data_IF_395605103517
#
_entry.id   IF_395605103517
#
_cell.length_a   1.000
_cell.length_b   1.000
_cell.length_c   1.000
_cell.angle_alpha   90.00
_cell.angle_beta   90.00
_cell.angle_gamma   90.00
#
_symmetry.space_group_name_H-M   'P 1'
#
loop_
_entity.id
_entity.type
_entity.pdbx_description
1 polymer ?
#
# COMPACT_ATOMS: atom_id res chain seq x y z
N UNK A 1 -15.64 2.10 -24.36
CA UNK A 1 -15.37 0.61 -23.26
C UNK A 1 -15.02 1.47 -22.06
N UNK A 2 -16.13 0.97 -20.95
CA UNK A 2 -15.73 1.61 -19.58
C UNK A 2 -14.90 0.62 -18.93
N UNK A 3 -14.41 1.25 -18.19
CA UNK A 3 -13.34 0.28 -16.79
C UNK A 3 -13.34 1.03 -15.86
N UNK A 4 -13.29 -0.48 -14.33
CA UNK A 4 -13.26 0.05 -13.34
C UNK A 4 -11.74 -0.92 -13.08
N UNK A 5 -11.04 0.40 -12.56
CA UNK A 5 -9.83 0.16 -11.76
C UNK A 5 -9.88 -0.20 -9.89
N UNK A 6 -9.37 -1.06 -9.45
CA UNK A 6 -9.04 -0.99 -8.40
C UNK A 6 -7.44 -2.10 -7.92
N UNK A 7 -7.16 -1.56 -6.93
CA UNK A 7 -5.63 -2.73 -6.53
C UNK A 7 -6.07 -2.64 -4.84
N UNK A 8 -4.88 -3.21 -5.02
CA UNK A 8 -4.49 -3.32 -2.72
C UNK A 8 -6.07 -4.03 -2.07
N UNK A 9 -6.36 -5.16 -2.75
CA UNK A 9 -7.80 -5.77 -2.17
C UNK A 9 -7.37 -6.12 -0.59
N UNK A 10 -6.49 -6.85 -0.93
CA UNK A 10 -6.03 -7.44 0.69
C UNK A 10 -6.98 -8.86 1.37
N UNK A 11 -7.70 -9.40 0.41
CA UNK A 11 -8.87 -10.29 0.72
C UNK A 11 -7.90 -11.56 2.12
N UNK A 12 -8.57 -11.74 3.07
CA UNK A 12 -7.97 -12.74 4.04
C UNK A 12 -7.18 -11.97 4.78
N UNK A 13 -7.12 -10.63 4.63
CA UNK A 13 -6.30 -9.67 5.89
C UNK A 13 -7.21 -10.19 7.10
N UNK A 14 -6.04 -10.45 8.24
CA UNK A 14 -6.51 -10.34 9.80
C UNK A 14 -5.72 -9.67 10.81
N UNK A 15 -6.19 -8.18 10.55
CA UNK A 15 -5.09 -7.84 11.91
C UNK A 15 -5.20 -7.98 13.35
N UNK A 16 -3.84 -7.95 14.02
CA UNK A 16 -3.83 -8.44 15.42
C UNK A 16 -5.00 -7.90 16.43
N UNK A 17 -5.51 -8.79 17.21
CA UNK A 17 -6.36 -7.83 18.24
C UNK A 17 -7.48 -9.06 18.86
N UNK A 18 -8.66 -8.50 19.32
CA UNK A 18 -9.56 -9.40 19.94
C UNK A 18 -10.23 -10.24 18.94
N UNK A 19 -10.72 -11.25 19.24
CA UNK A 19 -11.45 -12.31 18.04
C UNK A 19 -12.09 -11.44 17.41
N UNK A 20 -12.98 -10.58 17.47
CA UNK A 20 -14.48 -10.05 17.08
C UNK A 20 -13.38 -9.00 16.40
N UNK A 21 -12.58 -8.02 16.76
CA UNK A 21 -12.10 -7.08 16.10
C UNK A 21 -11.56 -7.94 14.58
N UNK A 22 -10.76 -8.73 14.68
CA UNK A 22 -9.91 -9.42 13.76
C UNK A 22 -11.08 -10.14 12.78
N UNK A 23 -11.94 -10.56 13.06
CA UNK A 23 -13.38 -11.43 11.93
C UNK A 23 -14.38 -10.44 11.79
N UNK A 24 -13.77 -9.05 12.66
CA UNK A 24 -14.83 -7.85 11.61
C UNK A 24 -14.53 -7.04 10.53
N UNK A 25 -13.38 -6.91 11.06
CA UNK A 25 -11.94 -6.43 10.03
C UNK A 25 -11.38 -7.82 8.74
N UNK A 26 -11.69 -8.58 8.96
CA UNK A 26 -11.45 -10.05 8.12
C UNK A 26 -12.84 -9.47 6.94
N UNK A 27 -14.16 -9.22 7.50
CA UNK A 27 -15.28 -9.14 6.77
C UNK A 27 -15.40 -7.82 5.61
N UNK A 28 -14.51 -6.84 6.50
CA UNK A 28 -14.32 -5.50 5.99
C UNK A 28 -13.94 -5.55 4.83
N UNK A 29 -12.73 -6.46 4.33
CA UNK A 29 -12.39 -6.47 3.09
C UNK A 29 -12.94 -7.18 1.94
N UNK A 30 -13.42 -7.95 2.12
CA UNK A 30 -14.67 -8.81 1.33
C UNK A 30 -16.02 -7.89 1.01
N UNK A 31 -16.32 -7.21 1.97
CA UNK A 31 -17.52 -5.81 1.66
C UNK A 31 -16.51 -5.16 0.62
N UNK A 32 -16.16 -4.65 1.16
CA UNK A 32 -15.10 -3.40 0.10
C UNK A 32 -14.65 -3.80 -1.38
N UNK A 33 -14.52 -5.02 -1.33
CA UNK A 33 -14.15 -5.43 -2.67
C UNK A 33 -15.66 -5.89 -3.29
N UNK A 34 -16.70 -6.26 -2.57
CA UNK A 34 -18.24 -6.77 -2.98
C UNK A 34 -18.58 -5.47 -4.16
N UNK A 35 -18.83 -4.31 -2.30
CA UNK A 35 -19.12 -2.92 -2.99
C UNK A 35 -18.64 -2.52 -4.54
N UNK A 36 -17.04 -2.43 -4.47
CA UNK A 36 -16.38 -2.16 -6.01
C UNK A 36 -17.20 -3.32 -7.14
N UNK A 37 -17.24 -4.33 -6.74
CA UNK A 37 -18.38 -5.37 -7.83
C UNK A 37 -19.22 -4.68 -7.78
N UNK A 38 -20.19 -4.12 -7.32
CA UNK A 38 -21.72 -3.45 -6.98
C UNK A 38 -21.38 -2.32 -7.52
N UNK A 39 -20.34 -1.24 -7.72
CA UNK A 39 -20.14 -0.07 -8.60
C UNK A 39 -19.85 -0.65 -9.79
N UNK A 40 -18.69 -1.43 -9.99
CA UNK A 40 -18.72 -1.74 -11.89
C UNK A 40 -20.34 -2.21 -12.59
N UNK A 41 -20.97 -2.78 -11.58
CA UNK A 41 -21.79 -3.23 -12.47
C UNK A 41 -22.60 -2.31 -12.26
N UNK A 42 -23.19 -0.99 -11.27
CA UNK A 42 -24.50 0.19 -11.34
C UNK A 42 -22.92 0.97 -12.52
N UNK A 43 -22.54 1.26 -12.54
CA UNK A 43 -21.67 2.01 -13.83
C UNK A 43 -21.63 0.89 -15.23
N UNK A 44 -22.30 0.03 -15.67
CA UNK A 44 -22.33 -0.71 -16.13
C UNK A 44 -20.42 -0.77 -17.06
N UNK A 45 -19.99 -1.24 -16.13
CA UNK A 45 -18.35 -1.20 -16.76
C UNK A 45 -18.04 -2.49 -17.87
N UNK A 46 -17.21 -2.72 -18.83
CA UNK A 46 -17.33 -3.45 -19.33
C UNK A 46 -15.75 -4.48 -19.14
N UNK A 47 -14.75 -3.44 -18.24
CA UNK A 47 -13.66 -4.40 -17.72
C UNK A 47 -13.45 -4.47 -17.03
N UNK A 48 -13.25 -5.08 -15.57
CA UNK A 48 -13.02 -4.96 -14.01
C UNK A 48 -11.45 -4.94 -13.91
N UNK A 49 -10.41 -4.12 -13.82
CA UNK A 49 -9.18 -4.05 -13.87
C UNK A 49 -8.89 -4.30 -12.07
N UNK A 50 -7.71 -5.00 -11.93
CA UNK A 50 -7.14 -5.32 -10.43
C UNK A 50 -5.41 -5.57 -10.35
N UNK A 51 -5.10 -4.35 -10.21
CA UNK A 51 -3.71 -4.22 -10.47
C UNK A 51 -2.72 -4.54 -8.77
N UNK A 52 -3.01 -5.74 -8.69
CA UNK A 52 -1.87 -6.59 -7.74
C UNK A 52 -2.96 -6.33 -6.52
N UNK A 53 -2.48 -7.54 -5.34
CA UNK A 53 -2.55 -7.72 -3.93
C UNK A 53 -4.50 -7.67 -3.72
N UNK A 54 -4.51 -8.47 -4.86
CA UNK A 54 -6.02 -9.47 -4.60
C UNK A 54 -6.16 -10.08 -3.36
N UNK A 55 -4.83 -10.82 -2.51
CA UNK A 55 -4.76 -11.32 -1.39
C UNK A 55 -3.61 -10.64 -0.69
N UNK A 56 -3.89 -10.72 0.83
CA UNK A 56 -3.37 -10.48 1.79
C UNK A 56 -1.83 -11.12 2.08
N UNK A 57 -1.81 -12.33 1.56
CA UNK A 57 -1.42 -13.48 2.29
C UNK A 57 -0.93 -14.38 0.92
N UNK A 58 0.19 -15.35 0.79
CA UNK A 58 -0.01 -16.43 -0.33
C UNK A 58 -0.53 -18.18 0.24
N UNK A 59 -0.72 -18.12 1.72
CA UNK A 59 -1.64 -18.66 2.22
C UNK A 59 -3.17 -18.12 2.09
N UNK A 60 -3.99 -19.23 1.57
CA UNK A 60 -5.54 -18.68 1.79
C UNK A 60 -6.20 -19.63 2.32
N UNK A 61 -7.38 -19.21 3.45
CA UNK A 61 -8.50 -20.30 3.78
C UNK A 61 -9.27 -20.73 2.58
N UNK A 62 -10.25 -22.16 3.12
CA UNK A 62 -11.51 -21.95 2.03
C UNK A 62 -12.84 -21.14 1.97
N UNK A 63 -12.79 -20.23 3.30
CA UNK A 63 -13.77 -19.09 3.46
C UNK A 63 -12.80 -18.15 2.63
N UNK A 64 -11.81 -17.90 2.30
CA UNK A 64 -11.19 -16.44 1.57
C UNK A 64 -11.73 -17.03 0.50
N UNK A 65 -11.28 -17.84 -0.75
CA UNK A 65 -11.56 -18.42 -1.55
C UNK A 65 -12.80 -18.31 -2.06
N UNK A 66 -13.64 -19.36 -1.30
CA UNK A 66 -15.27 -19.39 -1.33
C UNK A 66 -15.68 -17.79 -1.60
N UNK A 67 -15.33 -16.72 -0.70
CA UNK A 67 -15.93 -15.38 -1.25
C UNK A 67 -15.75 -14.73 -2.12
N UNK A 68 -14.19 -14.75 -2.47
CA UNK A 68 -13.30 -14.43 -3.86
C UNK A 68 -13.97 -14.81 -4.68
N UNK A 69 -14.47 -16.21 -4.89
CA UNK A 69 -14.97 -16.68 -6.01
C UNK A 69 -16.70 -16.02 -6.44
N UNK A 70 -17.06 -16.07 -5.18
CA UNK A 70 -18.85 -15.74 -5.46
C UNK A 70 -18.70 -13.72 -6.21
N UNK A 71 -17.72 -13.29 -5.42
CA UNK A 71 -17.64 -12.16 -6.31
C UNK A 71 -17.37 -11.95 -7.86
N UNK A 72 -16.07 -13.04 -8.01
CA UNK A 72 -16.18 -12.92 -9.59
C UNK A 72 -17.32 -13.75 -10.20
N UNK A 73 -18.02 -14.63 -9.79
CA UNK A 73 -19.01 -15.43 -9.76
C UNK A 73 -20.21 -13.76 -10.23
N UNK A 74 -20.07 -13.10 -9.55
CA UNK A 74 -21.60 -12.06 -9.94
C UNK A 74 -20.72 -10.78 -10.98
N UNK A 75 -19.36 -10.99 -11.12
CA UNK A 75 -19.11 -10.36 -12.00
C UNK A 75 -18.91 -10.42 -13.40
N UNK A 76 -19.10 -11.95 -13.63
CA UNK A 76 -19.01 -13.08 -15.26
C UNK A 76 -20.32 -13.13 -15.30
N UNK A 77 -21.95 -13.24 -14.61
CA UNK A 77 -23.09 -13.16 -14.36
C UNK A 77 -23.55 -11.87 -15.32
N UNK A 78 -22.78 -11.08 -14.84
CA UNK A 78 -23.02 -9.35 -15.17
C UNK A 78 -22.29 -9.22 -16.65
N UNK A 79 -21.63 -10.44 -17.20
CA UNK A 79 -20.62 -9.96 -18.16
C UNK A 79 -19.34 -8.78 -18.02
N UNK A 80 -19.20 -8.34 -16.97
CA UNK A 80 -17.77 -8.15 -17.23
C UNK A 80 -16.66 -8.82 -16.81
N UNK A 81 -15.88 -8.90 -18.11
CA UNK A 81 -14.71 -9.15 -17.29
C UNK A 81 -13.23 -8.81 -16.93
N UNK A 82 -12.59 -9.83 -16.39
CA UNK A 82 -11.87 -9.37 -15.19
C UNK A 82 -10.55 -9.25 -15.73
N UNK A 83 -9.64 -8.55 -15.75
CA UNK A 83 -7.95 -8.47 -15.93
C UNK A 83 -7.43 -8.29 -14.84
N UNK A 84 -6.61 -8.67 -14.12
CA UNK A 84 -5.37 -8.51 -12.99
C UNK A 84 -3.92 -8.40 -13.30
N UNK A 85 -3.35 -8.48 -12.72
CA UNK A 85 -2.09 -8.77 -12.09
C UNK A 85 -1.52 -9.39 -10.88
N UNK A 86 -0.09 -9.78 -10.76
CA UNK A 86 0.04 -9.97 -9.59
C UNK A 86 0.42 -8.93 -8.51
N UNK A 87 0.82 -8.80 -7.34
CA UNK A 87 1.11 -7.74 -6.40
C UNK A 87 2.27 -8.28 -5.70
N UNK A 88 2.69 -7.79 -5.05
CA UNK A 88 3.98 -8.20 -4.03
C UNK A 88 3.48 -9.58 -3.10
N UNK A 89 2.31 -9.24 -2.41
CA UNK A 89 1.46 -10.26 -1.70
C UNK A 89 1.04 -11.32 -2.15
N UNK A 90 0.79 -11.42 -3.75
CA UNK A 90 -0.04 -12.39 -4.48
C UNK A 90 1.57 -13.27 -5.29
N UNK A 91 2.46 -12.21 -5.14
CA UNK A 91 3.76 -13.20 -5.77
C UNK A 91 4.40 -13.98 -5.29
N UNK A 92 4.12 -15.51 -6.23
CA UNK A 92 5.12 -16.64 -5.86
C UNK A 92 6.16 -16.79 -6.55
N UNK A 93 7.47 -16.01 -6.10
CA UNK A 93 8.71 -16.06 -6.84
C UNK A 93 9.03 -17.52 -6.80
N UNK A 94 9.40 -18.11 -8.09
CA UNK A 94 10.00 -19.70 -8.01
C UNK A 94 9.47 -20.33 -8.39
N UNK A 95 7.65 -20.32 -7.95
CA UNK A 95 7.31 -21.40 -7.54
C UNK A 95 6.35 -21.52 -9.51
N UNK A 96 6.34 -23.07 -9.89
CA UNK A 96 5.39 -23.30 -10.52
C UNK A 96 3.63 -22.18 -10.68
N UNK A 97 3.26 -21.51 -11.92
CA UNK A 97 2.33 -21.30 -12.22
C UNK A 97 0.74 -22.19 -11.90
N UNK A 98 0.99 -23.01 -11.72
CA UNK A 98 -0.04 -24.50 -11.35
C UNK A 98 -0.06 -24.14 -9.77
N UNK A 99 0.62 -23.77 -9.13
CA UNK A 99 0.34 -23.24 -7.56
C UNK A 99 0.14 -22.08 -6.70
N UNK A 100 0.34 -21.13 -8.28
CA UNK A 100 -0.78 -20.01 -7.94
C UNK A 100 -2.44 -19.57 -7.68
N UNK A 101 -3.08 -18.87 -6.79
CA UNK A 101 -4.36 -18.49 -6.64
C UNK A 101 -4.81 -17.90 -7.71
N UNK A 102 -3.90 -16.93 -8.10
CA UNK A 102 -4.46 -16.10 -9.28
C UNK A 102 -4.65 -16.97 -10.32
N UNK A 103 -3.21 -18.25 -10.44
CA UNK A 103 -3.30 -19.33 -11.98
C UNK A 103 -4.15 -20.02 -11.56
N UNK A 104 -5.00 -20.26 -10.59
CA UNK A 104 -5.84 -20.95 -10.00
C UNK A 104 -7.11 -20.24 -10.50
N UNK A 105 -7.74 -18.77 -10.26
CA UNK A 105 -8.85 -18.18 -10.62
C UNK A 105 -8.78 -18.13 -11.95
N UNK A 106 -7.58 -17.98 -12.94
CA UNK A 106 -7.56 -17.90 -14.33
C UNK A 106 -8.40 -19.31 -14.95
N UNK A 107 -7.35 -20.15 -14.41
CA UNK A 107 -8.07 -22.01 -15.10
C UNK A 107 -9.42 -21.92 -14.86
N UNK A 108 -10.09 -21.56 -14.00
CA UNK A 108 -11.37 -21.06 -13.57
C UNK A 108 -12.34 -20.32 -14.67
N UNK A 109 -11.61 -19.64 -14.99
CA UNK A 109 -12.24 -19.05 -16.38
C UNK A 109 -13.06 -17.37 -15.24
N UNK A 110 -12.57 -16.76 -14.13
CA UNK A 110 -13.07 -16.09 -13.54
C UNK A 110 -12.43 -14.43 -14.08
N UNK A 111 -10.91 -14.85 -13.97
CA UNK A 111 -10.04 -13.76 -14.52
C UNK A 111 -9.06 -13.78 -15.74
N UNK A 112 -8.19 -13.10 -16.41
CA UNK A 112 -7.40 -13.55 -17.29
C UNK A 112 -6.20 -12.28 -16.33
N UNK A 113 -5.07 -13.18 -17.21
CA UNK A 113 -3.92 -12.32 -15.92
C UNK A 113 -3.11 -11.48 -17.61
N UNK A 114 -2.86 -10.40 -16.70
CA UNK A 114 -1.74 -9.59 -17.78
C UNK A 114 -0.40 -10.27 -17.05
N UNK A 115 0.42 -10.81 -18.33
CA UNK A 115 1.33 -11.17 -18.01
C UNK A 115 2.84 -10.64 -18.68
N UNK A 116 4.25 -10.97 -18.48
CA UNK A 116 5.40 -10.63 -18.88
C UNK A 116 6.44 -11.74 -18.49
N UNK A 117 7.76 -12.44 -19.25
CA UNK A 117 8.34 -12.97 -19.14
C UNK A 117 9.83 -12.76 -19.45
N UNK A 118 10.61 -12.19 -18.61
CA UNK A 118 11.98 -12.22 -18.73
C UNK A 118 12.76 -13.40 -20.42
N UNK A 119 13.65 -12.76 -21.23
CA UNK A 119 13.75 -13.24 -22.15
C UNK A 119 15.73 -13.42 -21.96
N UNK A 120 16.02 -14.09 -23.18
CA UNK A 120 17.26 -13.55 -23.63
C UNK A 120 17.91 -12.30 -24.06
N UNK A 121 16.85 -12.01 -24.84
CA UNK A 121 16.81 -10.30 -25.35
C UNK A 121 16.09 -9.36 -24.77
N UNK A 122 15.66 -9.40 -23.44
CA UNK A 122 15.21 -8.32 -22.39
C UNK A 122 13.86 -9.43 -22.12
N UNK A 123 12.70 -8.39 -22.51
CA UNK A 123 11.42 -9.30 -21.89
C UNK A 123 10.28 -9.14 -23.01
N UNK A 124 9.10 -10.01 -22.85
CA UNK A 124 8.61 -11.01 -24.01
C UNK A 124 7.04 -10.02 -23.07
N UNK A 125 6.45 -9.23 -23.79
CA UNK A 125 4.93 -8.50 -22.73
C UNK A 125 3.75 -9.46 -23.70
N UNK A 126 3.14 -10.03 -22.85
CA UNK A 126 1.70 -10.77 -23.45
C UNK A 126 0.64 -9.10 -23.91
N UNK A 127 0.15 -9.22 -24.74
CA UNK A 127 -0.73 -8.42 -25.24
C UNK A 127 -2.12 -8.72 -25.44
N UNK A 128 -2.85 -8.54 -24.47
CA UNK A 128 -4.49 -8.83 -24.83
C UNK A 128 -5.33 -7.50 -25.50
N UNK A 129 -5.92 -8.10 -26.22
CA UNK A 129 -7.00 -6.87 -27.30
C UNK A 129 -8.04 -7.65 -26.83
N UNK A 130 -8.82 -6.45 -26.23
CA UNK A 130 -10.38 -6.82 -26.25
C UNK A 130 -10.88 -5.47 -27.36
N UNK A 131 -11.55 -5.70 -28.24
CA UNK A 131 -12.36 -4.80 -29.17
C UNK A 131 -10.84 -3.75 -29.59
N UNK A 132 -11.02 -2.30 -29.64
CA UNK A 132 -9.75 -1.30 -30.46
C UNK A 132 -8.70 -1.42 -29.19
N UNK A 133 -8.64 -1.62 -27.66
CA UNK A 133 -7.99 -1.81 -26.57
C UNK A 133 -6.71 -2.82 -26.16
N UNK A 134 -5.65 -2.60 -26.34
CA UNK A 134 -4.62 -3.29 -26.23
C UNK A 134 -4.46 -3.08 -24.27
N UNK A 135 -4.25 -4.35 -23.46
CA UNK A 135 -3.66 -4.27 -22.45
C UNK A 135 -2.37 -5.14 -22.26
N UNK A 136 -1.55 -4.51 -21.69
CA UNK A 136 -0.18 -5.23 -21.07
C UNK A 136 -0.43 -5.29 -19.41
N UNK A 137 0.33 -6.11 -18.96
CA UNK A 137 0.52 -6.44 -17.66
C UNK A 137 1.65 -7.34 -16.76
N UNK A 138 1.80 -5.93 -16.19
CA UNK A 138 3.48 -5.72 -15.56
C UNK A 138 3.84 -6.88 -14.52
N UNK A 139 2.24 -6.76 -13.93
CA UNK A 139 3.00 -6.87 -12.29
C UNK A 139 3.98 -6.59 -11.32
N UNK A 140 4.52 -7.29 -10.26
CA UNK A 140 5.41 -6.82 -9.40
C UNK A 140 6.56 -6.98 -9.90
N UNK A 141 7.48 -5.83 -10.27
CA UNK A 141 8.59 -6.14 -10.74
C UNK A 141 9.45 -5.90 -9.32
N UNK A 142 9.60 -5.63 -8.49
CA UNK A 142 10.57 -4.95 -7.44
C UNK A 142 11.21 -3.92 -7.85
N UNK A 143 12.70 -4.67 -7.42
CA UNK A 143 14.03 -3.57 -7.90
C UNK A 143 13.90 -3.35 -9.37
N UNK A 144 13.61 -4.39 -10.52
CA UNK A 144 13.96 -4.39 -11.81
C UNK A 144 12.30 -3.10 -12.13
N UNK A 145 11.38 -2.91 -11.58
CA UNK A 145 10.19 -1.95 -12.31
C UNK A 145 10.84 -0.94 -13.08
N UNK A 146 11.89 -0.22 -13.13
CA UNK A 146 12.87 0.57 -13.99
C UNK A 146 12.79 0.10 -14.94
N UNK A 147 13.43 -1.06 -15.18
CA UNK A 147 13.84 -1.44 -16.17
C UNK A 147 13.04 -2.01 -17.37
N UNK A 148 12.12 -2.63 -16.66
CA UNK A 148 10.54 -3.63 -17.17
C UNK A 148 9.90 -2.52 -18.10
N UNK A 149 10.00 -1.58 -17.45
CA UNK A 149 8.84 -0.27 -17.32
C UNK A 149 9.47 0.72 -18.99
N UNK A 150 10.82 0.59 -18.89
CA UNK A 150 11.34 0.97 -19.82
C UNK A 150 11.65 0.27 -20.70
N UNK A 151 11.67 -0.83 -21.21
CA UNK A 151 11.52 -2.23 -22.13
C UNK A 151 10.17 -1.62 -22.99
N UNK A 152 8.92 -2.04 -21.74
CA UNK A 152 8.13 -2.06 -22.22
C UNK A 152 7.25 -0.78 -23.45
N UNK A 153 7.50 0.57 -22.78
CA UNK A 153 7.83 1.49 -23.03
C UNK A 153 8.33 1.78 -24.38
N UNK A 154 9.07 0.89 -24.85
CA UNK A 154 10.34 0.91 -25.93
C UNK A 154 8.88 0.19 -27.12
N UNK A 155 8.70 -0.74 -27.01
CA UNK A 155 7.85 -1.67 -27.62
C UNK A 155 6.53 -1.11 -27.71
N UNK A 156 5.66 -0.12 -27.21
CA UNK A 156 4.27 0.24 -27.55
C UNK A 156 4.34 0.98 -28.80
N UNK A 157 3.22 0.96 -29.48
CA UNK A 157 2.95 1.84 -30.49
C UNK A 157 1.27 2.85 -30.27
N UNK A 158 2.69 4.27 -29.74
CA UNK A 158 1.36 5.16 -29.78
C UNK A 158 0.12 5.52 -30.29
N UNK A 159 -0.12 4.90 -31.66
CA UNK A 159 -1.21 5.28 -32.74
C UNK A 159 -2.36 4.12 -31.83
N UNK A 160 -2.02 3.21 -31.04
CA UNK A 160 -2.73 2.15 -30.48
C UNK A 160 -3.54 2.80 -29.05
N UNK A 161 -4.80 2.20 -29.11
CA UNK A 161 -5.51 2.30 -27.38
C UNK A 161 -4.26 1.46 -26.92
N UNK A 162 -3.52 1.52 -25.97
CA UNK A 162 -2.88 1.11 -24.91
C UNK A 162 -2.92 1.25 -23.40
N UNK A 163 -3.42 0.22 -22.69
CA UNK A 163 -3.28 0.22 -21.31
C UNK A 163 -2.07 -0.63 -20.26
N UNK A 164 -1.62 0.30 -19.78
CA UNK A 164 -0.41 -0.65 -19.03
C UNK A 164 -0.87 -0.74 -17.40
N UNK A 165 -1.24 -2.11 -16.94
CA UNK A 165 -1.46 -2.82 -15.75
C UNK A 165 -0.18 -2.71 -14.69
N UNK A 166 0.11 -2.39 -14.27
CA UNK A 166 1.70 -2.15 -13.27
C UNK A 166 1.48 -2.18 -11.62
N UNK A 167 1.96 -3.01 -10.75
CA UNK A 167 1.83 -3.20 -9.23
C UNK A 167 2.79 -2.41 -8.99
N UNK A 168 3.07 -0.95 -9.16
CA UNK A 168 4.11 -0.10 -8.45
C UNK A 168 3.54 1.22 -7.92
N UNK A 169 4.24 2.07 -7.16
CA UNK A 169 3.77 2.99 -6.73
C UNK A 169 5.25 4.17 -7.41
N UNK A 170 4.68 5.60 -7.62
CA UNK A 170 5.78 6.40 -7.81
C UNK A 170 6.46 6.80 -6.46
N UNK A 171 8.17 6.85 -7.14
CA UNK A 171 8.57 7.20 -6.46
C UNK A 171 9.76 8.19 -6.98
N UNK A 172 10.54 8.69 -5.64
CA UNK A 172 11.48 10.41 -6.25
C UNK A 172 12.88 9.56 -6.76
N UNK A 173 14.20 10.20 -6.43
CA UNK A 173 15.24 9.47 -6.61
C UNK A 173 16.05 8.20 -6.02
N UNK A 174 15.04 7.92 -4.55
CA UNK A 174 15.14 6.85 -4.35
C UNK A 174 14.87 5.14 -4.70
N UNK A 175 16.05 4.43 -4.82
CA UNK A 175 15.70 3.16 -5.30
C UNK A 175 15.25 2.32 -3.94
N UNK A 176 13.66 2.40 -4.18
CA UNK A 176 13.11 1.10 -3.37
C UNK A 176 12.47 0.08 -3.90
N UNK A 177 11.92 -0.98 -3.35
CA UNK A 177 11.47 -2.27 -4.40
C UNK A 177 10.19 -1.52 -4.24
N UNK A 178 9.46 -1.83 -5.45
CA UNK A 178 8.25 -1.72 -5.96
C UNK A 178 7.33 0.12 -6.21
N UNK A 179 9.06 0.72 -6.42
CA UNK A 179 8.77 2.37 -6.87
C UNK A 179 9.44 3.00 -7.96
N UNK A 180 8.43 3.31 -8.79
CA UNK A 180 8.99 3.48 -10.17
C UNK A 180 9.26 4.82 -10.06
N UNK A 181 10.52 5.36 -11.39
CA UNK A 181 11.10 6.36 -11.04
C UNK A 181 10.10 7.28 -11.85
N UNK A 182 9.74 8.91 -11.64
CA UNK A 182 8.80 9.37 -12.25
C UNK A 182 9.25 9.91 -14.23
N UNK A 183 10.59 9.28 -14.41
CA UNK A 183 10.73 9.94 -15.81
C UNK A 183 10.79 8.41 -16.47
N UNK A 184 10.91 6.97 -16.22
CA UNK A 184 10.20 6.37 -16.28
C UNK A 184 8.66 6.15 -16.77
N UNK A 185 8.30 6.78 -16.58
CA UNK A 185 6.72 6.93 -16.10
C UNK A 185 6.12 8.32 -17.75
N UNK A 186 7.36 9.01 -17.67
CA UNK A 186 7.45 10.25 -18.68
C UNK A 186 7.19 9.37 -19.97
N UNK A 187 8.02 8.80 -20.05
CA UNK A 187 8.12 7.43 -21.02
C UNK A 187 7.16 6.75 -22.02
N UNK A 188 5.94 7.35 -21.28
CA UNK A 188 4.52 6.06 -21.90
C UNK A 188 3.64 7.63 -22.61
N UNK A 189 3.90 8.85 -22.31
CA UNK A 189 3.01 10.25 -22.72
C UNK A 189 3.37 9.79 -23.84
N UNK A 190 1.75 9.78 -24.44
CA UNK A 190 1.66 9.86 -25.70
C UNK A 190 1.69 8.10 -26.60
N UNK A 191 2.08 7.56 -25.60
CA UNK A 191 1.77 6.21 -25.75
C UNK A 191 0.93 5.29 -25.05
N UNK A 192 0.53 5.51 -24.27
CA UNK A 192 -0.91 4.77 -23.60
C UNK A 192 -2.32 5.97 -23.63
N UNK A 193 -2.86 5.40 -23.22
CA UNK A 193 -4.36 6.13 -22.90
C UNK A 193 -4.77 6.17 -21.52
N UNK A 194 -3.98 5.08 -20.86
CA UNK A 194 -4.25 5.26 -19.40
C UNK A 194 -3.25 4.18 -18.71
N UNK A 195 -2.27 4.42 -17.69
CA UNK A 195 -1.55 3.64 -16.84
C UNK A 195 -2.31 3.24 -15.65
N UNK A 196 -2.52 2.09 -15.00
CA UNK A 196 -3.00 1.27 -14.12
C UNK A 196 -2.33 0.97 -12.58
N UNK A 197 -1.88 1.53 -12.12
CA UNK A 197 -1.03 1.20 -10.84
C UNK A 197 -1.41 0.29 -10.00
N UNK A 198 -0.87 0.14 -8.93
CA UNK A 198 -0.94 -0.21 -7.65
C UNK A 198 -0.37 0.17 -6.81
N UNK A 199 -0.44 -0.77 -4.82
CA UNK A 199 1.16 -0.76 -4.52
C UNK A 199 0.89 0.30 -3.56
N UNK A 200 0.42 1.64 -3.29
CA UNK A 200 0.06 2.64 -2.85
C UNK A 200 -1.17 2.72 -2.51
N UNK A 201 -1.27 2.81 -0.72
CA UNK A 201 -2.94 2.48 -0.66
C UNK A 201 -3.95 3.92 -0.22
N UNK A 202 -3.03 4.89 -0.93
CA UNK A 202 -4.29 6.16 -1.30
C UNK A 202 -4.04 5.85 -2.68
N UNK A 203 -4.66 7.23 -3.24
CA UNK A 203 -5.15 7.57 -4.70
C UNK A 203 -3.67 8.34 -5.18
N UNK A 204 -3.28 8.27 -6.24
CA UNK A 204 -2.80 9.37 -6.64
C UNK A 204 -3.11 8.85 -8.21
N UNK A 205 -2.90 10.34 -8.70
CA UNK A 205 -2.72 10.95 -10.11
C UNK A 205 -1.69 11.20 -10.40
N UNK A 206 -1.05 11.11 -11.82
CA UNK A 206 0.29 11.77 -12.04
C UNK A 206 0.34 11.92 -13.60
N UNK A 207 0.68 12.86 -14.54
CA UNK A 207 1.22 13.96 -14.09
C UNK A 207 -0.17 14.73 -13.19
N UNK A 208 0.00 15.93 -12.50
CA UNK A 208 -0.71 16.42 -12.08
C UNK A 208 -1.93 17.33 -12.79
N UNK A 209 -1.61 17.72 -14.57
CA UNK A 209 -2.12 18.47 -15.35
C UNK A 209 -1.98 17.29 -16.57
N UNK A 210 -3.44 17.00 -16.80
CA UNK A 210 -3.64 15.75 -17.49
C UNK A 210 -3.00 14.42 -17.49
N UNK A 211 -3.66 13.68 -15.98
CA UNK A 211 -2.77 12.52 -15.39
C UNK A 211 -2.92 11.52 -16.92
N UNK A 212 -2.62 10.57 -16.94
CA UNK A 212 -2.73 9.43 -17.03
C UNK A 212 -1.69 7.54 -16.86
N UNK A 213 -1.35 8.15 -15.08
CA UNK A 213 -0.66 7.01 -14.67
C UNK A 213 -1.88 7.53 -13.39
N UNK A 214 -2.26 6.17 -12.76
CA UNK A 214 -3.17 6.35 -12.13
C UNK A 214 -3.33 5.18 -10.66
N UNK A 215 -3.21 5.46 -9.43
CA UNK A 215 -3.16 4.45 -8.35
C UNK A 215 -4.52 4.63 -7.47
N UNK A 216 -5.59 3.85 -7.82
CA UNK A 216 -7.26 3.93 -6.60
C UNK A 216 -6.94 4.12 -5.30
N UNK A 217 -5.41 3.31 -5.39
CA UNK A 217 -5.81 3.19 -3.45
C UNK A 217 -6.17 1.73 -3.08
N UNK A 218 -6.12 1.75 -1.85
CA UNK A 218 -6.33 0.18 -1.29
C UNK A 218 -7.86 0.19 -1.08
N UNK A 219 -8.71 -0.81 -1.14
CA UNK A 219 -10.39 -0.74 -1.30
C UNK A 219 -10.69 -0.72 0.38
N UNK A 220 -9.89 -1.03 1.10
CA UNK A 220 -9.76 -0.91 2.71
C UNK A 220 -8.84 -0.41 3.49
N UNK A 221 -8.92 0.14 4.52
CA UNK A 221 -7.46 0.30 5.87
C UNK A 221 -6.42 -0.92 5.98
N UNK A 222 -5.74 -1.23 5.11
CA UNK A 222 -4.73 -2.27 5.09
C UNK A 222 -3.87 -1.91 6.93
N UNK A 223 -3.70 -0.63 7.04
CA UNK A 223 -3.19 -0.07 7.88
C UNK A 223 -3.09 0.95 8.16
N UNK A 224 -4.17 0.75 9.30
CA UNK A 224 -5.25 1.98 9.91
C UNK A 224 -4.54 3.32 10.58
N UNK A 225 -3.18 3.20 10.97
CA UNK A 225 -2.82 4.19 11.67
C UNK A 225 -1.76 5.13 10.41
N UNK A 226 -1.18 4.46 9.35
CA UNK A 226 -0.46 4.83 8.44
C UNK A 226 -0.83 5.48 7.52
N UNK A 227 -2.43 5.12 6.79
CA UNK A 227 -2.90 5.80 5.88
C UNK A 227 -3.60 6.80 6.56
N UNK A 228 -3.11 8.22 5.61
CA UNK A 228 -3.61 9.34 6.46
C UNK A 228 -4.89 9.92 5.86
N UNK A 229 -5.22 9.58 4.40
CA UNK A 229 -6.51 9.69 3.73
C UNK A 229 -7.68 9.13 4.01
N UNK A 230 -8.68 9.12 4.66
CA UNK A 230 -10.30 8.75 4.80
C UNK A 230 -10.86 7.86 3.82
N UNK A 231 -10.79 8.65 2.62
CA UNK A 231 -11.61 8.43 1.22
C UNK A 231 -10.48 6.62 0.67
N UNK A 232 -11.67 6.10 0.47
CA UNK A 232 -11.48 5.13 -0.09
C UNK A 232 -11.91 4.94 -1.37
N UNK A 233 -11.89 4.15 -2.32
CA UNK A 233 -12.65 4.03 -4.14
C UNK A 233 -11.83 3.19 -4.60
N UNK A 234 -12.50 3.41 -5.75
CA UNK A 234 -12.22 2.83 -7.42
C UNK A 234 -12.23 3.61 -8.24
N UNK A 235 -11.30 3.77 -9.44
CA UNK A 235 -11.58 4.62 -10.65
C UNK A 235 -12.23 3.71 -11.79
N UNK A 236 -13.51 4.54 -12.22
CA UNK A 236 -14.09 4.47 -13.35
C UNK A 236 -13.57 4.80 -14.73
N UNK A 237 -13.08 4.29 -15.74
CA UNK A 237 -12.15 5.67 -16.64
C UNK A 237 -13.10 5.23 -17.86
N UNK A 238 -13.39 5.85 -18.99
CA UNK A 238 -13.97 6.03 -20.36
C UNK A 238 -12.93 5.98 -21.35
N UNK A 239 -12.39 5.23 -22.25
CA UNK A 239 -11.70 4.84 -23.41
C UNK A 239 -11.95 5.54 -24.26
N UNK A 240 -12.83 6.14 -24.44
CA UNK A 240 -13.80 6.60 -25.74
C UNK A 240 -13.67 8.00 -25.40
N UNK A 241 -13.73 8.50 -24.55
CA UNK A 241 -13.98 10.05 -23.61
C UNK A 241 -12.94 10.50 -23.04
N UNK A 242 -11.80 9.83 -22.64
CA UNK A 242 -10.66 9.28 -21.84
C UNK A 242 -10.73 10.11 -20.05
N UNK A 243 -12.19 10.13 -20.03
CA UNK A 243 -12.82 11.09 -18.76
C UNK A 243 -12.43 10.17 -17.96
N UNK A 244 -11.64 10.40 -16.59
CA UNK A 244 -11.99 9.04 -15.22
C UNK A 244 -13.33 9.94 -14.45
N UNK A 245 -13.20 8.89 -13.36
CA UNK A 245 -14.21 9.34 -12.07
C UNK A 245 -13.88 8.67 -10.52
N UNK A 246 -12.94 9.45 -9.85
CA UNK A 246 -13.17 8.68 -8.55
C UNK A 246 -14.48 8.52 -7.74
N UNK A 247 -14.51 6.84 -7.74
CA UNK A 247 -16.28 6.31 -6.58
C UNK A 247 -15.38 6.22 -5.55
N UNK A 248 -16.12 6.88 -4.62
CA UNK A 248 -16.12 6.21 -3.20
C UNK A 248 -16.56 5.09 -2.82
N UNK A 249 -15.73 4.11 -1.91
CA UNK A 249 -16.60 3.20 -1.12
C UNK A 249 -16.71 3.25 -0.36
N UNK A 250 -17.41 2.70 0.96
CA UNK A 250 -17.48 2.68 2.19
C UNK A 250 -16.80 1.89 3.40
N UNK A 251 -15.80 2.35 2.99
CA UNK A 251 -14.74 1.79 4.03
C UNK A 251 -15.47 1.34 6.01
N UNK A 252 -14.15 0.87 6.98
CA UNK A 252 -15.06 0.42 8.21
C UNK A 252 -14.41 2.60 8.72
N UNK A 253 -15.65 2.60 9.16
CA UNK A 253 -15.68 4.49 9.81
C UNK A 253 -14.59 4.39 11.15
N UNK A 254 -14.04 5.33 10.67
CA UNK A 254 -12.31 5.83 11.02
C UNK A 254 -12.55 7.14 11.41
N UNK A 255 -12.65 7.65 12.74
CA UNK A 255 -12.26 8.77 13.54
C UNK A 255 -10.77 8.96 13.73
N UNK A 256 -10.33 10.19 13.94
CA UNK A 256 -9.38 10.59 14.09
C UNK A 256 -9.20 11.89 14.97
N UNK A 257 -9.05 12.01 16.20
CA UNK A 257 -8.97 12.66 17.22
C UNK A 257 -7.73 13.72 17.92
N UNK A 258 -7.53 14.60 18.31
CA UNK A 258 -6.59 15.54 18.77
C UNK A 258 -7.18 15.44 20.56
N UNK A 259 -6.49 15.02 21.21
CA UNK A 259 -6.40 15.08 22.96
C UNK A 259 -5.09 15.53 23.56
N UNK A 260 -5.60 16.65 24.26
CA UNK A 260 -5.26 17.32 25.76
C UNK A 260 -5.65 17.53 26.62
N UNK A 261 -4.64 17.38 27.62
CA UNK A 261 -5.64 17.01 28.94
C UNK A 261 -4.53 18.11 29.41
N UNK A 262 -4.90 18.32 31.34
CA UNK A 262 -4.34 19.72 32.02
C UNK A 262 -4.51 18.89 33.29
N UNK A 263 -4.65 17.99 33.81
CA UNK A 263 -4.75 17.69 34.96
C UNK A 263 -4.79 16.12 35.18
N UNK A 264 -5.08 15.75 35.58
CA UNK A 264 -5.22 14.02 35.73
C UNK A 264 -5.68 13.46 34.20
N UNK A 265 -4.61 12.65 33.02
CA UNK A 265 -4.77 11.81 31.81
C UNK A 265 -5.74 11.07 31.77
N UNK A 266 -6.10 9.97 32.51
CA UNK A 266 -6.61 9.35 32.84
C UNK A 266 -8.52 9.25 33.06
N UNK A 267 -8.74 10.35 33.64
CA UNK A 267 -9.82 9.93 34.61
C UNK A 267 -10.44 11.68 32.60
N UNK A 268 -9.82 12.80 32.36
CA UNK A 268 -9.87 13.44 31.33
C UNK A 268 -9.99 13.02 30.18
N UNK A 269 -9.12 11.64 29.63
CA UNK A 269 -9.01 10.41 29.05
C UNK A 269 -10.40 9.42 28.76
N UNK A 270 -10.97 9.82 29.75
CA UNK A 270 -12.06 9.00 30.25
C UNK A 270 -13.51 9.65 29.89
N UNK A 271 -13.42 10.66 30.10
CA UNK A 271 -14.61 11.84 30.01
C UNK A 271 -14.24 12.16 28.34
N UNK A 272 -13.50 12.03 27.91
CA UNK A 272 -13.47 12.49 26.35
C UNK A 272 -13.87 11.64 25.58
N UNK A 273 -14.00 10.22 25.70
CA UNK A 273 -13.75 8.81 25.00
C UNK A 273 -15.21 9.22 24.97
N UNK A 274 -15.95 9.04 26.18
CA UNK A 274 -17.32 9.22 26.86
C UNK A 274 -18.39 10.20 25.50
N UNK A 275 -17.78 11.20 25.55
CA UNK A 275 -18.38 12.38 24.63
C UNK A 275 -18.33 11.75 23.15
N UNK A 276 -17.60 11.18 22.07
CA UNK A 276 -17.70 10.51 21.55
C UNK A 276 -18.49 10.07 20.92
N UNK A 277 -19.18 9.06 21.64
CA UNK A 277 -20.66 8.59 21.51
C UNK A 277 -20.74 7.52 20.31
N UNK A 278 -19.34 6.15 20.62
CA UNK A 278 -18.82 5.93 19.51
C UNK A 278 -20.11 3.98 20.31
N UNK A 279 -20.54 3.27 18.89
CA UNK A 279 -20.82 2.45 18.87
C UNK A 279 -20.52 1.08 18.71
N UNK A 280 -19.07 1.00 18.96
CA UNK A 280 -18.79 -0.42 18.42
C UNK A 280 -18.18 -0.91 17.22
N UNK A 281 -18.41 0.07 16.20
CA UNK A 281 -18.01 -0.24 14.60
C UNK A 281 -17.00 0.90 14.28
N UNK A 282 -16.41 1.67 15.36
CA UNK A 282 -15.94 2.31 14.98
C UNK A 282 -14.03 2.40 15.43
N UNK A 283 -13.30 2.52 13.95
CA UNK A 283 -12.02 2.46 14.48
C UNK A 283 -11.52 4.01 15.06
N UNK A 284 -10.78 3.95 16.26
CA UNK A 284 -10.71 5.54 16.79
C UNK A 284 -8.95 5.75 16.78
N UNK A 285 -8.67 6.89 16.35
CA UNK A 285 -7.13 6.77 16.39
C UNK A 285 -7.13 8.57 17.18
N UNK A 286 -6.65 8.29 18.65
CA UNK A 286 -6.15 9.53 19.06
C UNK A 286 -4.75 9.83 19.47
N UNK A 287 -4.47 11.13 18.67
CA UNK A 287 -3.40 12.19 18.64
C UNK A 287 -3.02 12.86 20.17
N UNK A 288 -2.55 12.38 21.62
CA UNK A 288 -2.46 13.09 22.59
C UNK A 288 -1.14 13.53 22.45
N UNK A 289 -1.35 15.04 22.39
CA UNK A 289 -0.38 15.97 22.82
C UNK A 289 0.05 15.80 24.61
N UNK A 290 1.55 15.60 24.45
CA UNK A 290 2.16 15.37 26.09
C UNK A 290 3.05 16.91 26.24
N UNK A 291 2.47 16.88 27.39
CA UNK A 291 3.24 18.40 28.30
C UNK A 291 4.79 18.50 28.33
N UNK A 292 5.12 16.89 28.50
CA UNK A 292 6.29 16.54 28.78
C UNK A 292 6.54 15.39 28.32
N UNK A 293 7.89 14.65 28.46
CA UNK A 293 8.74 13.43 28.37
C UNK A 293 8.15 12.33 29.54
N UNK A 294 7.09 12.70 30.36
CA UNK A 294 6.33 11.55 30.98
C UNK A 294 5.99 10.47 30.13
N UNK A 295 6.08 9.11 31.18
CA UNK A 295 5.69 7.79 30.99
C UNK A 295 3.98 7.97 30.38
N UNK A 296 3.78 7.73 29.39
CA UNK A 296 1.80 7.14 29.23
C UNK A 296 1.60 5.73 29.06
N UNK A 297 0.96 5.28 29.65
CA UNK A 297 1.04 3.77 29.37
C UNK A 297 -0.49 3.92 28.22
N UNK A 298 -0.02 3.63 27.10
CA UNK A 298 -0.86 3.50 25.31
C UNK A 298 -1.72 2.57 25.62
N UNK A 299 -1.13 0.90 26.25
CA UNK A 299 -2.07 0.27 26.22
C UNK A 299 -3.69 0.30 27.27
N UNK A 300 -3.43 1.00 28.19
CA UNK A 300 -4.62 1.75 28.98
C UNK A 300 -5.45 3.06 28.72
N UNK A 301 -5.07 3.74 27.41
CA UNK A 301 -5.65 4.49 27.44
C UNK A 301 -6.34 4.18 26.00
N UNK A 302 -5.83 2.76 25.16
CA UNK A 302 -6.69 2.04 24.26
C UNK A 302 -7.80 1.20 24.61
N UNK A 303 -7.78 0.67 25.79
CA UNK A 303 -8.93 0.55 26.71
C UNK A 303 -9.64 1.09 27.38
N UNK A 304 -9.55 1.81 27.65
CA UNK A 304 -10.50 3.08 27.66
C UNK A 304 -11.39 3.65 26.51
N UNK A 305 -10.84 3.40 25.44
CA UNK A 305 -11.13 3.68 24.39
C UNK A 305 -12.09 2.81 24.02
N UNK A 306 -11.84 1.47 24.07
CA UNK A 306 -12.49 -0.11 23.77
C UNK A 306 -13.47 -0.13 23.97
N UNK A 307 -13.30 0.18 25.70
CA UNK A 307 -14.24 0.28 27.00
C UNK A 307 -15.59 1.24 26.71
N UNK A 308 -15.67 2.25 26.15
CA UNK A 308 -15.96 3.23 25.71
C UNK A 308 -17.30 3.17 24.50
N UNK A 309 -16.80 2.00 23.85
CA UNK A 309 -17.33 1.54 22.58
C UNK A 309 -16.37 1.81 21.48
N UNK A 310 -15.28 1.58 21.04
CA UNK A 310 -14.22 1.95 20.22
C UNK A 310 -14.33 0.30 19.89
N UNK A 311 -14.51 0.08 18.54
CA UNK A 311 -14.11 -1.42 18.15
C UNK A 311 -12.91 -1.58 18.29
N UNK A 312 -11.53 -0.77 17.88
CA UNK A 312 -10.52 -0.80 18.27
C UNK A 312 -9.91 0.70 18.41
N UNK A 313 -9.14 0.89 19.76
CA UNK A 313 -8.71 1.84 19.51
C UNK A 313 -7.12 1.89 19.27
N UNK A 314 -6.72 3.21 18.83
CA UNK A 314 -5.05 3.40 18.47
C UNK A 314 -4.61 4.81 19.32
N UNK A 315 -4.02 4.84 19.61
CA UNK A 315 -3.54 5.75 20.76
C UNK A 315 -1.74 6.42 20.06
N UNK A 316 -1.76 7.71 19.79
CA UNK A 316 -0.41 8.39 18.68
C UNK A 316 -0.10 9.32 19.37
N UNK A 317 1.27 9.22 20.36
CA UNK A 317 1.80 10.25 21.72
C UNK A 317 2.51 11.46 20.52
N UNK A 318 2.27 12.42 21.60
CA UNK A 318 2.94 13.59 20.59
C UNK A 318 3.70 14.02 21.38
N UNK A 319 5.29 14.30 21.36
CA UNK A 319 5.91 15.09 22.20
C UNK A 319 6.11 16.05 21.99
N UNK A 320 6.04 17.01 23.27
CA UNK A 320 6.63 18.89 23.09
C UNK A 320 8.09 18.61 22.26
N UNK A 321 8.43 19.46 21.33
CA UNK A 321 9.48 19.20 20.25
C UNK A 321 9.75 18.44 19.66
N UNK A 322 9.20 17.14 19.41
CA UNK A 322 9.74 16.45 18.58
C UNK A 322 9.85 17.19 17.00
N UNK A 323 10.83 16.60 16.43
CA UNK A 323 11.03 16.66 14.68
C UNK A 323 9.34 17.11 14.19
N UNK A 324 8.21 16.12 13.85
CA UNK A 324 8.00 16.07 13.50
C UNK A 324 6.79 17.07 14.01
N UNK A 325 6.59 18.29 15.03
CA UNK A 325 6.11 19.44 14.99
C UNK A 325 6.88 20.10 14.03
N UNK A 326 7.88 19.89 14.13
CA UNK A 326 8.26 21.23 13.32
C UNK A 326 8.16 21.30 11.77
N UNK A 327 6.49 22.23 11.37
CA UNK A 327 6.12 22.25 10.49
C UNK A 327 7.32 21.80 8.50
N UNK A 328 6.32 20.10 8.89
CA UNK A 328 6.38 19.81 7.37
C UNK A 328 5.95 20.63 6.08
N UNK A 329 6.73 21.76 5.79
CA UNK A 329 6.32 23.07 4.93
C UNK A 329 6.13 21.82 3.55
N UNK A 330 4.99 22.43 3.32
CA UNK A 330 4.45 21.50 1.72
C UNK A 330 5.36 21.72 0.81
N UNK A 331 6.73 21.31 0.84
CA UNK A 331 7.50 20.86 -0.16
C UNK A 331 8.75 20.08 0.00
N UNK A 332 8.95 19.59 1.38
CA UNK A 332 9.93 18.78 2.18
C UNK A 332 9.78 17.51 1.55
N UNK A 333 10.02 16.48 1.46
CA UNK A 333 10.13 15.08 1.00
C UNK A 333 11.39 14.94 1.91
N UNK A 334 11.37 14.62 3.17
CA UNK A 334 12.81 13.94 4.01
C UNK A 334 12.62 12.38 3.18
N UNK A 335 13.88 12.55 3.05
CA UNK A 335 14.24 10.70 2.98
C UNK A 335 13.94 10.09 3.87
N UNK A 336 13.96 8.62 4.60
CA UNK A 336 14.29 7.64 5.66
C UNK A 336 15.42 8.30 6.37
N UNK A 337 16.39 8.47 5.49
CA UNK A 337 17.86 8.99 6.26
C UNK A 337 17.69 9.88 6.68
N UNK A 338 17.54 10.82 6.29
CA UNK A 338 17.47 12.27 6.95
C UNK A 338 16.47 12.40 8.24
N UNK A 339 15.55 11.71 8.52
CA UNK A 339 14.91 11.07 9.36
C UNK A 339 15.59 10.39 10.35
N UNK A 340 15.97 9.66 9.93
CA UNK A 340 17.09 8.70 10.76
C UNK A 340 18.19 9.26 11.33
N UNK A 341 19.42 9.91 10.46
CA UNK A 341 20.34 10.97 11.28
C UNK A 341 19.65 11.97 11.85
N UNK A 342 18.75 12.71 12.01
CA UNK A 342 18.26 13.37 13.05
C UNK A 342 17.58 13.24 14.03
N UNK A 343 17.13 11.86 14.32
CA UNK A 343 16.79 10.53 15.67
C UNK A 343 18.35 10.59 16.38
N UNK A 344 19.03 10.17 15.19
CA UNK A 344 20.61 9.50 15.81
C UNK A 344 21.14 10.61 16.48
N UNK A 345 21.29 12.00 15.86
CA UNK A 345 21.74 13.33 16.60
C UNK A 345 21.43 13.75 17.63
N UNK A 346 19.94 13.09 18.31
CA UNK A 346 19.54 13.38 19.38
C UNK A 346 19.78 12.45 20.43
N UNK A 347 20.94 11.49 20.45
CA UNK A 347 21.41 10.55 21.07
C UNK A 347 22.91 10.51 21.30
N UNK A 348 22.99 11.12 23.07
CA UNK A 348 23.89 11.71 23.65
C UNK A 348 25.42 10.28 23.15
N UNK A 349 25.01 9.00 23.33
CA UNK A 349 26.12 8.07 23.34
C UNK A 349 26.56 7.76 21.92
N UNK A 350 26.36 8.28 20.55
CA UNK A 350 27.07 8.74 19.45
C UNK A 350 27.49 9.66 19.18
N UNK A 351 28.62 9.80 19.07
CA UNK A 351 29.18 11.01 18.26
C UNK A 351 29.54 11.35 17.13
N UNK A 352 29.00 10.77 16.03
CA UNK A 352 28.97 10.92 14.51
C UNK A 352 27.54 10.55 14.06
N UNK A 353 26.56 10.99 13.92
CA UNK A 353 25.06 10.40 13.59
C UNK A 353 25.05 10.55 11.82
N UNK A 354 25.80 10.50 11.30
CA UNK A 354 26.49 10.35 10.00
C UNK A 354 27.01 8.98 9.75
N UNK A 355 27.74 8.90 10.32
CA UNK A 355 28.40 7.35 10.22
C UNK A 355 27.48 6.45 10.57
N UNK A 356 26.60 6.45 11.93
CA UNK A 356 25.78 5.44 12.34
C UNK A 356 24.59 5.26 11.31
N UNK A 357 24.00 6.15 10.73
CA UNK A 357 23.26 6.30 10.15
C UNK A 357 23.73 5.43 8.37
N UNK A 358 24.97 5.70 8.12
CA UNK A 358 25.51 4.78 7.10
C UNK A 358 25.77 3.10 7.35
N UNK A 359 25.82 2.95 9.07
CA UNK A 359 25.95 1.32 8.84
C UNK A 359 24.85 0.74 9.52
N UNK A 360 23.78 1.71 9.63
CA UNK A 360 22.25 1.21 9.80
C UNK A 360 21.83 0.57 8.45
N UNK A 361 22.21 1.98 7.19
CA UNK A 361 21.90 1.37 6.05
C UNK A 361 22.29 -0.20 5.09
N UNK A 362 23.77 -0.32 6.41
CA UNK A 362 24.71 -1.15 5.76
C UNK A 362 24.01 -2.55 6.11
N UNK A 363 23.24 -2.17 7.73
CA UNK A 363 22.76 -3.66 8.06
C UNK A 363 21.25 -4.03 7.34
N UNK A 364 20.88 -2.87 7.35
CA UNK A 364 19.39 -3.36 5.98
C UNK A 364 19.34 -3.88 4.50
N UNK A 365 20.65 -3.38 3.99
CA UNK A 365 21.32 -4.05 2.87
C UNK A 365 21.46 -5.61 3.42
N UNK A 366 22.37 -5.91 4.68
CA UNK A 366 22.67 -7.15 4.92
C UNK A 366 21.43 -8.30 5.57
N UNK A 367 20.53 -7.78 6.04
CA UNK A 367 19.42 -7.91 6.25
C UNK A 367 18.47 -8.50 4.74
N UNK A 368 18.42 -8.25 3.78
CA UNK A 368 17.56 -8.64 2.98
C UNK A 368 18.47 -9.71 1.66
N UNK A 369 19.88 -9.95 2.30
CA UNK A 369 20.23 -11.15 1.41
C UNK A 369 20.65 -12.13 2.28
N UNK A 370 20.07 -13.20 2.36
CA UNK A 370 20.01 -14.17 3.25
C UNK A 370 21.27 -15.36 3.45
N UNK A 371 22.19 -14.50 2.59
CA UNK A 371 23.63 -15.21 2.58
C UNK A 371 24.57 -14.26 3.41
N UNK A 372 24.67 -13.48 4.12
CA UNK A 372 25.40 -12.55 4.53
C UNK A 372 25.56 -12.29 6.15
N UNK A 373 25.14 -13.20 6.89
CA UNK A 373 25.11 -13.61 8.77
C UNK A 373 26.25 -12.80 8.57
N UNK A 374 27.38 -13.68 7.88
CA UNK A 374 29.06 -13.15 8.58
C UNK A 374 29.30 -12.11 8.15
N UNK A 375 29.10 -11.54 7.30
CA UNK A 375 29.15 -10.28 7.08
C UNK A 375 28.74 -9.09 7.66
N UNK A 376 27.20 -9.41 8.25
CA UNK A 376 26.18 -8.90 9.08
C UNK A 376 27.18 -8.52 10.41
N UNK A 377 28.12 -10.04 10.99
CA UNK A 377 28.34 -9.39 12.69
C UNK A 377 29.58 -8.68 12.39
N UNK A 378 30.62 -9.05 11.27
CA UNK A 378 32.17 -8.42 10.89
C UNK A 378 31.89 -6.95 10.72
N UNK A 379 30.41 -6.60 10.35
CA UNK A 379 30.25 -5.34 10.23
C UNK A 379 30.04 -4.69 11.59
N UNK A 380 29.14 -5.52 12.52
CA UNK A 380 28.63 -4.88 14.10
C UNK A 380 29.95 -4.64 14.98
N UNK A 381 30.89 -5.76 15.07
CA UNK A 381 31.95 -5.87 15.41
C UNK A 381 32.85 -4.59 15.26
N UNK A 382 32.97 -3.96 13.92
CA UNK A 382 33.78 -3.31 13.50
C UNK A 382 32.84 -1.49 14.30
N UNK A 383 31.81 -1.68 13.80
CA UNK A 383 31.35 -0.77 14.45
C UNK A 383 31.28 -0.16 16.33
N UNK A 384 31.39 -1.22 16.87
CA UNK A 384 31.35 -1.49 17.77
C UNK A 384 32.87 -1.37 18.49
N UNK A 385 33.53 -1.55 17.61
CA UNK A 385 35.59 -1.57 18.01
C UNK A 385 35.71 -0.06 17.54
N UNK A 386 35.15 0.52 16.88
CA UNK A 386 35.11 2.13 16.28
C UNK A 386 34.76 2.65 17.73
N UNK A 387 33.39 2.75 18.18
CA UNK A 387 32.57 3.52 19.22
C UNK A 387 33.24 3.19 20.35
N UNK A 388 33.82 2.47 21.07
CA UNK A 388 34.33 2.05 22.10
C UNK A 388 35.95 2.59 22.21
N UNK A 389 36.39 2.16 20.80
CA UNK A 389 37.43 2.93 21.56
C UNK A 389 37.96 4.38 21.15
N UNK A 390 36.57 4.82 21.07
CA UNK A 390 37.07 6.63 21.29
C UNK A 390 36.59 6.86 22.80
N UNK A 391 36.32 6.07 23.82
CA UNK A 391 35.76 6.38 25.08
C UNK A 391 37.14 6.02 25.75
N UNK A 392 38.17 5.67 25.47
CA UNK A 392 39.16 5.54 26.00
C UNK A 392 40.61 6.29 25.25
N UNK A 393 40.60 7.28 24.79
CA UNK A 393 41.33 8.33 25.16
C UNK A 393 40.88 10.11 25.09
#
# INVERSE_FOLDING_TARGET
MKILHCSDIHLGKRPFGTKEFSQKRYLDFFNAFEQSADRGIEKKVDIFLITGDLFDKKELSPDTLDRCEKVFLKLKNNNIQVLLIEGNHDNISGYDEINSWLGYLERKGYVRRGKYKASNEGYDFEKITIEDVNFYGVGYPGFAVDEVLEKLSENLDGNEKNIVMVHTALGGSEFLPGLVNTDIIKKFKDKVIYMAGGHLHSFVSYPKDNPYFFIPGSTEFWNVLNEKNNSKGVIIFDTDTLEYEFSELFPRKRIEKEFIYEGDILQEFEEFTKALELTGEELVIVNVKLKDSGYINVNELEKILENNGALKGYIKLRYPNSIFDRNLGEEGYYSVRDVEKEIINQWEEFSDAEKVTAYLQKFKEYQEENDREKDFFELFDAMLEEEIGNENK
#
